data_IF_330559120589
#
_entry.id   IF_330559120589
#
_cell.length_a   1.000
_cell.length_b   1.000
_cell.length_c   1.000
_cell.angle_alpha   90.00
_cell.angle_beta   90.00
_cell.angle_gamma   90.00
#
_symmetry.space_group_name_H-M   'P 1'
#
loop_
_entity.id
_entity.type
_entity.pdbx_description
1 polymer ?
#
# COMPACT_ATOMS: atom_id res chain seq x y z
N UNK A 1 -1.97 6.27 8.65
CA UNK A 1 -2.42 6.59 10.61
C UNK A 1 -3.26 5.15 10.86
N UNK A 2 -3.58 5.17 11.57
CA UNK A 2 -4.08 3.73 12.26
C UNK A 2 -5.37 3.89 13.27
N UNK A 3 -6.49 2.72 13.01
CA UNK A 3 -7.71 2.90 13.69
C UNK A 3 -7.87 2.03 14.44
N UNK A 4 -8.07 2.33 16.20
CA UNK A 4 -8.35 1.03 16.76
C UNK A 4 -9.41 1.91 17.95
N UNK A 5 -10.18 0.73 18.72
CA UNK A 5 -11.03 1.47 19.40
C UNK A 5 -11.73 0.66 20.16
N UNK A 6 -12.80 1.03 21.18
CA UNK A 6 -13.58 -0.14 21.79
C UNK A 6 -14.54 -0.76 21.47
N UNK A 7 -14.92 0.27 20.19
CA UNK A 7 -16.34 -0.15 19.28
C UNK A 7 -15.99 -0.97 18.03
N UNK A 8 -14.73 -1.30 18.06
CA UNK A 8 -13.99 -1.81 16.69
C UNK A 8 -13.29 -3.19 17.31
N UNK A 9 -13.07 -3.59 18.59
CA UNK A 9 -12.33 -4.15 19.15
C UNK A 9 -12.60 -5.74 18.99
N UNK A 10 -11.98 -6.42 18.42
CA UNK A 10 -10.81 -6.40 18.38
C UNK A 10 -9.78 -6.00 17.11
N UNK A 11 -10.60 -5.50 16.37
CA UNK A 11 -10.38 -5.13 15.01
C UNK A 11 -8.94 -3.67 15.02
N UNK A 12 -8.19 -3.98 14.07
CA UNK A 12 -7.01 -3.21 13.68
C UNK A 12 -7.07 -2.32 12.19
N UNK A 13 -7.15 -1.04 12.04
CA UNK A 13 -6.91 -0.98 10.77
C UNK A 13 -5.89 0.12 10.47
N UNK A 14 -5.13 -0.41 9.34
CA UNK A 14 -3.87 0.38 8.72
C UNK A 14 -5.21 1.32 7.82
N UNK A 15 -5.04 2.85 8.13
CA UNK A 15 -4.65 3.48 6.52
C UNK A 15 -3.99 4.09 5.91
N UNK A 16 -3.99 4.47 4.34
CA UNK A 16 -3.32 5.12 3.46
C UNK A 16 -4.16 6.36 2.96
N UNK A 17 -3.19 7.48 2.68
CA UNK A 17 -4.52 8.36 1.97
C UNK A 17 -3.15 8.83 0.82
N UNK A 18 -3.91 8.66 -0.41
CA UNK A 18 -3.47 8.81 -1.69
C UNK A 18 -4.87 10.14 -2.65
N UNK A 19 -4.02 10.73 -3.06
CA UNK A 19 -4.20 11.34 -4.08
C UNK A 19 -3.95 10.96 -5.56
N UNK A 20 -4.63 10.81 -6.69
CA UNK A 20 -4.87 10.46 -7.96
C UNK A 20 -5.37 11.43 -8.68
N UNK A 21 -4.89 12.46 -9.55
CA UNK A 21 -4.95 13.11 -10.79
C UNK A 21 -5.80 12.18 -11.65
N UNK A 22 -6.76 12.63 -12.45
CA UNK A 22 -7.59 12.17 -13.59
C UNK A 22 -6.56 12.64 -14.90
N UNK A 23 -6.81 11.57 -16.20
CA UNK A 23 -6.46 12.44 -17.28
C UNK A 23 -7.33 12.79 -17.46
N UNK A 24 -7.66 14.12 -18.68
CA UNK A 24 -8.34 14.87 -19.75
C UNK A 24 -9.32 13.26 -20.12
N UNK A 25 -10.65 13.52 -19.87
CA UNK A 25 -11.58 12.72 -20.54
C UNK A 25 -11.87 11.62 -18.98
N UNK A 26 -11.07 12.10 -18.19
CA UNK A 26 -11.81 10.85 -16.53
C UNK A 26 -11.54 9.57 -16.30
N UNK A 27 -10.88 8.82 -17.69
CA UNK A 27 -10.47 7.04 -17.89
C UNK A 27 -9.72 6.58 -16.97
N UNK A 28 -9.16 7.16 -16.72
CA UNK A 28 -7.12 6.68 -15.97
C UNK A 28 -6.97 7.84 -15.18
N UNK A 29 -6.21 7.16 -13.82
CA UNK A 29 -5.07 8.27 -13.47
C UNK A 29 -4.10 9.04 -14.08
N UNK A 30 -3.25 10.06 -14.14
CA UNK A 30 -1.77 10.51 -14.80
C UNK A 30 -0.69 9.44 -14.58
N UNK A 31 -0.89 8.91 -13.29
CA UNK A 31 0.19 8.16 -13.04
C UNK A 31 -0.04 6.86 -11.89
N UNK A 32 0.54 6.07 -11.54
CA UNK A 32 0.24 4.75 -10.97
C UNK A 32 0.03 5.62 -9.33
N UNK A 33 -0.87 5.20 -8.73
CA UNK A 33 -1.02 5.29 -7.52
C UNK A 33 -0.46 4.24 -6.51
N UNK A 34 0.90 4.67 -5.98
CA UNK A 34 1.50 3.74 -5.25
C UNK A 34 1.14 4.06 -3.43
N UNK A 35 0.27 2.48 -3.54
CA UNK A 35 -0.15 1.63 -2.83
C UNK A 35 0.55 1.19 -1.14
N UNK A 36 2.14 1.61 -1.26
CA UNK A 36 2.82 0.78 -0.25
C UNK A 36 4.48 0.52 -0.93
N UNK A 37 5.23 0.00 -0.28
CA UNK A 37 6.27 -0.17 -0.93
C UNK A 37 6.94 -1.94 -0.67
N UNK A 38 6.88 -2.81 -1.25
CA UNK A 38 7.44 -4.35 -0.85
C UNK A 38 8.27 -4.71 0.03
N UNK A 39 9.39 -3.77 -0.10
CA UNK A 39 10.53 -3.82 0.48
C UNK A 39 10.94 -2.86 1.80
N UNK A 40 9.71 -2.87 2.49
CA UNK A 40 9.63 -2.18 3.94
C UNK A 40 10.06 -3.73 4.69
N UNK A 41 11.11 -3.16 5.92
CA UNK A 41 10.88 -4.98 6.41
C UNK A 41 9.78 -5.19 7.44
N UNK A 42 8.61 -4.16 7.51
CA UNK A 42 7.73 -4.69 8.73
C UNK A 42 6.35 -5.30 7.60
N UNK A 43 6.41 -5.01 6.14
CA UNK A 43 6.15 -6.03 5.31
C UNK A 43 6.52 -7.45 4.84
N UNK A 44 8.06 -7.49 4.89
CA UNK A 44 8.79 -8.98 4.97
C UNK A 44 8.56 -9.85 6.60
N UNK A 45 8.73 -8.83 7.51
CA UNK A 45 9.04 -9.75 9.05
C UNK A 45 7.15 -8.98 9.63
N UNK A 46 5.94 -9.76 9.11
CA UNK A 46 4.84 -8.87 9.20
C UNK A 46 4.32 -9.16 10.80
N UNK A 47 5.03 -10.24 11.51
CA UNK A 47 4.81 -10.16 13.02
C UNK A 47 5.73 -9.65 13.93
N UNK A 48 6.30 -8.71 13.53
CA UNK A 48 7.45 -7.98 14.25
C UNK A 48 7.18 -6.63 13.97
N UNK A 49 7.15 -5.54 15.00
CA UNK A 49 7.22 -4.39 15.17
C UNK A 49 8.78 -3.52 14.78
N UNK A 50 8.77 -3.75 13.45
CA UNK A 50 10.13 -3.07 12.70
C UNK A 50 9.94 -1.84 12.01
N UNK A 51 10.78 -1.46 11.44
CA UNK A 51 10.28 0.44 10.82
C UNK A 51 9.68 1.32 10.97
N UNK A 52 9.40 2.04 10.60
CA UNK A 52 8.09 2.85 10.50
C UNK A 52 6.91 2.56 10.45
N UNK A 53 6.62 1.66 11.20
CA UNK A 53 5.06 1.27 11.57
C UNK A 53 4.54 1.09 12.87
N UNK A 54 3.34 1.34 12.91
CA UNK A 54 3.02 1.62 14.39
C UNK A 54 2.57 0.54 14.91
N UNK A 55 1.97 -0.91 14.61
CA UNK A 55 2.08 -2.01 15.62
C UNK A 55 2.53 -2.99 14.22
N UNK A 56 2.76 -4.34 14.29
CA UNK A 56 2.96 -5.45 13.35
C UNK A 56 2.07 -5.13 12.47
N UNK A 57 2.60 -5.55 11.22
CA UNK A 57 1.57 -5.21 10.28
C UNK A 57 0.32 -6.66 10.30
N UNK A 58 0.89 -7.48 10.05
CA UNK A 58 -0.01 -8.69 10.49
C UNK A 58 -0.96 -8.52 11.58
N UNK A 59 -0.79 -7.60 12.50
CA UNK A 59 -1.91 -7.10 14.01
C UNK A 59 -3.07 -6.61 13.24
N UNK A 60 -2.85 -5.98 12.03
CA UNK A 60 -4.06 -5.31 11.52
C UNK A 60 -5.07 -6.64 10.90
N UNK A 61 -6.49 -6.16 11.02
CA UNK A 61 -7.59 -6.60 10.33
C UNK A 61 -7.08 -6.79 9.05
N UNK A 62 -7.00 -5.35 8.23
CA UNK A 62 -7.35 -4.72 6.94
C UNK A 62 -6.24 -4.04 6.78
N UNK A 63 -5.56 -3.41 5.45
CA UNK A 63 -4.50 -2.37 5.01
C UNK A 63 -5.60 -1.83 3.80
N UNK A 64 -6.30 -0.48 4.45
CA UNK A 64 -7.19 0.20 4.06
C UNK A 64 -6.17 1.09 3.65
N UNK A 65 -6.31 1.49 1.74
CA UNK A 65 -6.63 2.69 1.56
C UNK A 65 -7.57 3.94 1.15
N UNK A 66 -7.52 4.87 1.59
CA UNK A 66 -8.43 5.94 0.67
C UNK A 66 -8.04 6.63 -0.79
N UNK A 67 -8.58 6.42 -1.25
CA UNK A 67 -8.21 7.11 -2.54
C UNK A 67 -9.40 8.27 -3.15
N UNK A 68 -8.09 9.52 -2.90
CA UNK A 68 -9.12 10.73 -3.72
C UNK A 68 -8.68 11.16 -5.05
N UNK A 69 -9.69 10.76 -5.89
CA UNK A 69 -9.82 11.03 -7.39
C UNK A 69 -10.16 12.23 -7.88
N UNK A 70 -9.42 13.13 -8.75
CA UNK A 70 -9.77 14.61 -8.87
C UNK A 70 -9.34 14.62 -10.10
N UNK A 71 -10.50 15.88 -10.84
CA UNK A 71 -10.02 16.62 -12.20
C UNK A 71 -9.63 17.77 -11.70
N UNK A 72 -8.29 18.08 -12.41
CA UNK A 72 -7.43 19.61 -12.21
C UNK A 72 -7.67 20.43 -13.17
N UNK A 73 -8.43 21.88 -12.72
CA UNK A 73 -8.78 22.72 -13.30
C UNK A 73 -7.94 23.54 -12.82
N UNK A 74 -7.55 25.07 -13.40
CA UNK A 74 -6.98 26.16 -13.01
C UNK A 74 -6.62 26.30 -11.53
N UNK A 75 -4.91 25.76 -11.45
CA UNK A 75 -4.98 25.12 -9.98
C UNK A 75 -5.75 25.14 -8.92
N UNK A 76 -7.08 24.33 -9.21
CA UNK A 76 -7.92 23.73 -8.16
C UNK A 76 -8.44 22.31 -8.25
N UNK A 77 -8.03 21.46 -7.30
CA UNK A 77 -8.99 20.43 -7.56
C UNK A 77 -10.40 20.07 -7.72
N UNK A 78 -11.14 19.51 -8.33
CA UNK A 78 -12.50 19.37 -8.86
C UNK A 78 -12.80 18.16 -8.97
N UNK A 79 -14.67 17.67 -8.27
CA UNK A 79 -14.80 16.55 -8.91
C UNK A 79 -14.37 15.28 -8.02
N UNK A 80 -14.24 15.56 -6.55
CA UNK A 80 -13.26 14.89 -5.88
C UNK A 80 -13.94 13.70 -5.68
N UNK A 81 -13.80 12.63 -6.03
CA UNK A 81 -14.26 11.21 -5.62
C UNK A 81 -13.48 10.45 -4.68
N UNK A 82 -14.24 9.96 -3.31
CA UNK A 82 -13.52 9.27 -2.03
C UNK A 82 -13.75 7.71 -2.06
N UNK A 83 -12.73 6.89 -2.85
CA UNK A 83 -13.07 5.72 -2.03
C UNK A 83 -12.28 5.00 -1.10
N UNK A 84 -12.56 4.03 -0.38
CA UNK A 84 -11.91 3.60 0.90
C UNK A 84 -11.70 2.02 0.49
N UNK A 85 -10.74 1.25 0.37
CA UNK A 85 -10.93 -0.30 -0.05
C UNK A 85 -9.63 -0.67 0.49
N UNK A 86 -9.71 -1.89 0.54
CA UNK A 86 -8.20 -2.74 0.85
C UNK A 86 -7.47 -2.70 0.00
N UNK A 87 -6.22 -2.44 0.37
CA UNK A 87 -5.31 -2.57 -0.67
C UNK A 87 -5.07 -3.32 -1.58
N UNK A 88 -5.20 -4.66 -1.37
CA UNK A 88 -5.05 -5.53 -2.24
C UNK A 88 -6.41 -5.88 -3.80
N UNK A 89 -6.95 -5.50 -3.19
CA UNK A 89 -7.96 -5.16 -4.20
C UNK A 89 -8.08 -4.46 -5.37
N UNK A 90 -7.12 -3.47 -5.06
CA UNK A 90 -6.98 -2.16 -6.42
C UNK A 90 -5.56 -2.27 -6.58
N UNK A 91 -4.71 -3.48 -6.13
CA UNK A 91 -3.34 -3.50 -5.99
C UNK A 91 -3.09 -4.36 -7.57
N UNK A 92 -2.10 -3.86 -8.33
CA UNK A 92 -1.58 -4.52 -9.42
C UNK A 92 -0.45 -5.45 -9.41
N UNK A 93 -0.03 -6.23 -10.36
CA UNK A 93 1.40 -7.15 -10.05
C UNK A 93 2.57 -6.12 -10.67
N UNK A 94 2.24 -4.95 -11.12
CA UNK A 94 3.22 -3.56 -11.70
C UNK A 94 3.65 -2.99 -10.78
N UNK A 95 5.06 -2.49 -10.67
CA UNK A 95 5.79 -1.61 -9.59
C UNK A 95 4.88 -0.09 -10.41
N UNK A 96 4.79 0.69 -9.31
CA UNK A 96 4.40 2.06 -9.77
C UNK A 96 5.53 2.91 -10.17
N UNK A 97 7.18 2.78 -9.84
CA UNK A 97 8.43 3.04 -9.77
C UNK A 97 9.46 2.25 -10.40
N UNK A 98 10.08 2.66 -11.10
CA UNK A 98 11.52 1.94 -11.97
C UNK A 98 12.51 1.99 -10.71
N UNK A 99 12.50 2.76 -9.92
CA UNK A 99 13.54 3.17 -9.53
C UNK A 99 13.22 3.11 -7.84
N UNK A 100 12.40 3.25 -7.77
CA UNK A 100 11.88 2.79 -6.15
C UNK A 100 10.81 1.41 -5.66
N UNK A 101 10.69 0.64 -4.90
CA UNK A 101 10.22 -0.58 -4.55
C UNK A 101 8.51 -0.35 -4.44
N UNK A 102 8.10 0.54 -4.92
CA UNK A 102 6.48 1.00 -4.57
C UNK A 102 5.25 0.04 -5.97
N UNK A 103 4.40 -0.23 -4.97
CA UNK A 103 3.30 -1.16 -5.18
C UNK A 103 2.65 -0.55 -5.74
N UNK A 104 1.91 -0.79 -7.69
CA UNK A 104 0.88 -0.01 -7.81
C UNK A 104 -0.65 -0.40 -7.98
N UNK A 105 -1.24 0.77 -7.99
CA UNK A 105 -2.88 0.46 -7.92
C UNK A 105 -3.09 0.70 -9.32
N UNK A 106 -4.60 -0.21 -9.50
CA UNK A 106 -5.09 0.05 -11.37
C UNK A 106 -5.01 1.71 -11.49
N UNK A 107 -4.64 1.66 -13.07
CA UNK A 107 -4.69 3.20 -13.45
C UNK A 107 -6.19 3.17 -14.02
N UNK A 108 -6.54 2.41 -14.28
CA UNK A 108 -8.04 2.39 -15.29
C UNK A 108 -9.39 3.10 -13.62
N UNK A 109 -9.95 4.30 -14.03
CA UNK A 109 -10.77 4.71 -13.47
C UNK A 109 -12.24 3.68 -13.03
N UNK A 110 -12.39 2.79 -14.10
CA UNK A 110 -13.20 1.75 -13.79
C UNK A 110 -13.47 0.46 -12.80
N UNK A 111 -11.98 0.46 -13.13
CA UNK A 111 -10.99 -0.70 -12.36
C UNK A 111 -10.99 -0.49 -10.56
N UNK A 112 -10.73 0.46 -10.34
CA UNK A 112 -10.71 1.80 -9.12
C UNK A 112 -11.98 1.86 -8.73
N UNK A 113 -12.78 2.08 -9.30
CA UNK A 113 -14.63 1.85 -8.62
C UNK A 113 -15.16 0.40 -8.32
N UNK A 114 -14.36 -0.33 -9.16
CA UNK A 114 -15.27 -1.58 -9.08
C UNK A 114 -13.90 -2.51 -8.69
N UNK A 115 -13.09 -2.23 -7.62
CA UNK A 115 -12.34 -2.81 -6.97
C UNK A 115 -11.33 -3.60 -7.52
N UNK A 116 -10.99 -4.08 -9.34
CA UNK A 116 -10.68 -4.73 -9.42
C UNK A 116 -8.87 -4.85 -9.65
N UNK A 117 -8.23 -5.47 -9.17
CA UNK A 117 -7.06 -5.25 -9.08
C UNK A 117 -6.68 -6.96 -9.53
N UNK A 118 -5.30 -7.24 -9.35
CA UNK A 118 -4.61 -8.35 -10.50
C UNK A 118 -4.80 -9.74 -9.56
N UNK A 119 -5.24 -9.21 -7.96
CA UNK A 119 -4.83 -10.54 -7.35
C UNK A 119 -6.37 -10.86 -6.85
N UNK A 120 -6.58 -12.24 -6.53
CA UNK A 120 -8.03 -12.74 -6.11
C UNK A 120 -7.97 -12.62 -4.38
N UNK A 121 -7.22 -12.57 -3.33
CA UNK A 121 -7.00 -12.23 -2.40
C UNK A 121 -5.79 -11.48 -1.54
N UNK A 122 -6.08 -11.36 -0.76
CA UNK A 122 -4.75 -10.42 0.41
C UNK A 122 -3.45 -11.91 0.31
N UNK A 123 -4.07 -12.76 0.58
CA UNK A 123 -2.83 -13.76 0.47
C UNK A 123 -2.17 -14.18 -0.77
N UNK A 124 -2.64 -13.96 -2.07
CA UNK A 124 -1.99 -13.99 -3.20
C UNK A 124 -1.60 -12.88 -3.72
N UNK A 125 -1.76 -11.65 -2.96
CA UNK A 125 -0.96 -10.25 -2.81
C UNK A 125 0.25 -10.36 -2.17
N UNK A 126 -0.02 -11.01 -1.74
CA UNK A 126 0.91 -10.83 -0.10
C UNK A 126 2.61 -11.78 -0.75
N UNK A 127 1.48 -12.80 -0.70
CA UNK A 127 2.85 -13.93 -1.53
C UNK A 127 3.31 -13.66 -2.66
N UNK A 128 2.74 -12.64 -3.71
CA UNK A 128 3.43 -12.31 -4.68
C UNK A 128 4.39 -11.17 -4.41
N UNK A 129 4.34 -10.20 -3.72
CA UNK A 129 4.53 -9.10 -3.37
C UNK A 129 5.50 -9.23 -2.65
N UNK A 130 6.03 -10.20 -1.26
CA UNK A 130 6.94 -10.72 -0.80
C UNK A 130 8.10 -11.59 -1.41
N UNK A 131 7.55 -12.08 -2.61
CA UNK A 131 8.67 -12.86 -2.97
C UNK A 131 9.64 -12.19 -3.91
N UNK A 132 9.37 -10.58 -4.43
CA UNK A 132 9.93 -9.76 -5.13
C UNK A 132 11.18 -9.60 -4.61
N UNK A 133 12.23 -9.21 -5.57
CA UNK A 133 13.45 -9.22 -4.89
C UNK A 133 13.88 -7.86 -4.29
N UNK A 134 15.14 -7.83 -2.99
CA UNK A 134 15.36 -6.76 -2.20
C UNK A 134 16.63 -6.69 -2.61
N UNK A 135 17.56 -5.60 -2.38
CA UNK A 135 18.65 -5.56 -2.62
C UNK A 135 19.67 -5.96 -1.24
N UNK A 136 20.53 -6.36 -1.96
CA UNK A 136 21.61 -7.00 -1.17
C UNK A 136 21.81 -6.26 0.66
N UNK A 137 22.25 -5.10 0.05
CA UNK A 137 22.36 -3.89 1.22
C UNK A 137 21.46 -3.82 1.81
N UNK A 138 20.50 -3.66 1.81
CA UNK A 138 19.18 -3.53 2.59
C UNK A 138 18.91 -5.20 3.55
N UNK A 139 18.90 -5.64 2.92
CA UNK A 139 19.30 -7.74 3.23
C UNK A 139 20.37 -7.19 4.60
N UNK A 140 21.65 -7.05 4.24
CA UNK A 140 22.69 -7.22 4.94
C UNK A 140 22.67 -5.81 6.12
N UNK A 141 21.73 -5.10 5.48
CA UNK A 141 21.34 -4.34 7.01
C UNK A 141 20.71 -4.90 8.32
N UNK A 142 19.63 -5.61 7.78
CA UNK A 142 18.25 -6.40 9.07
C UNK A 142 19.39 -7.16 9.32
N UNK A 143 19.97 -8.22 8.56
CA UNK A 143 21.21 -9.02 9.64
C UNK A 143 21.59 -8.63 10.66
N UNK A 144 22.74 -7.67 10.18
CA UNK A 144 23.21 -7.22 11.13
C UNK A 144 22.59 -6.20 12.22
N UNK A 145 21.02 -5.83 12.22
CA UNK A 145 20.64 -5.24 12.97
C UNK A 145 20.17 -5.86 14.00
N UNK A 146 19.78 -7.62 13.59
CA UNK A 146 19.01 -8.57 13.90
C UNK A 146 20.18 -9.39 15.37
N UNK A 147 21.34 -9.70 14.43
CA UNK A 147 22.68 -9.77 15.36
C UNK A 147 23.10 -9.05 16.64
N UNK A 148 22.87 -7.82 16.54
CA UNK A 148 23.05 -6.91 17.24
C UNK A 148 22.07 -7.07 18.30
N UNK A 149 21.22 -7.44 18.07
CA UNK A 149 19.92 -7.46 19.09
C UNK A 149 19.57 -8.59 19.50
N UNK A 150 20.49 -9.67 19.88
CA UNK A 150 20.47 -10.69 20.06
C UNK A 150 21.43 -10.79 21.56
N UNK A 151 22.52 -9.89 20.70
CA UNK A 151 23.78 -10.41 21.75
C UNK A 151 23.34 -8.73 22.93
N UNK A 152 22.28 -8.26 22.99
CA UNK A 152 21.97 -7.76 24.34
C UNK A 152 20.96 -8.26 24.86
#
# INVERSE_FOLDING_TARGET
MSFNGPMIFPHKFALDVKCARRTPGGKRTESAITIGTFDAEYYRYPDEKVGNIMMPYSSYTAHLVLIALYSYEKATARDVELQVVEKWRVATKKRSSGTRCYIAASQLVDDLRAERGDFSSEDDFNLFWRRQPISEKKLARWRSMRETKKAR
#
